data_IF_160237752922
#
_entry.id   IF_160237752922
#
_cell.length_a   1.000
_cell.length_b   1.000
_cell.length_c   1.000
_cell.angle_alpha   90.00
_cell.angle_beta   90.00
_cell.angle_gamma   90.00
#
_symmetry.space_group_name_H-M   'P 1'
#
loop_
_entity.id
_entity.type
_entity.pdbx_description
1 polymer ?
#
# COMPACT_ATOMS: atom_id res chain seq x y z
N UNK A 1 -1.04 10.03 -42.91
CA UNK A 1 0.03 9.29 -42.09
C UNK A 1 -0.78 10.48 -41.29
N UNK A 2 -1.08 9.27 -40.43
CA UNK A 2 -2.40 10.12 -38.87
C UNK A 2 -1.47 10.25 -37.99
N UNK A 3 -2.04 12.03 -37.32
CA UNK A 3 -1.83 12.91 -36.87
C UNK A 3 -1.11 12.47 -35.11
N UNK A 4 0.23 12.63 -35.18
CA UNK A 4 0.61 12.18 -33.81
C UNK A 4 -0.20 12.69 -32.38
N UNK A 5 -0.45 11.83 -31.92
CA UNK A 5 -1.11 12.19 -30.64
C UNK A 5 -0.80 11.20 -29.42
N UNK A 6 -1.17 11.48 -27.92
CA UNK A 6 -0.98 10.82 -26.91
C UNK A 6 -2.28 10.37 -26.89
N UNK A 7 -2.37 9.29 -26.60
CA UNK A 7 -3.56 8.37 -26.25
C UNK A 7 -4.26 8.32 -24.63
N UNK A 8 -2.91 7.72 -23.67
CA UNK A 8 -3.10 7.92 -22.54
C UNK A 8 -1.61 8.23 -21.40
N UNK A 9 -1.60 8.81 -20.83
CA UNK A 9 -0.90 8.85 -19.72
C UNK A 9 -1.17 8.59 -18.55
N UNK A 10 0.00 8.13 -17.56
CA UNK A 10 -0.28 7.18 -16.25
C UNK A 10 0.73 8.18 -15.47
N UNK A 11 0.77 8.33 -14.36
CA UNK A 11 1.51 8.67 -13.42
C UNK A 11 2.30 7.43 -12.76
N UNK A 12 3.60 7.19 -12.60
CA UNK A 12 3.84 6.41 -12.05
C UNK A 12 4.78 6.37 -10.76
N UNK A 13 4.72 7.43 -10.42
CA UNK A 13 5.04 7.64 -9.32
C UNK A 13 6.25 9.26 -9.55
N UNK A 14 6.99 9.16 -8.44
CA UNK A 14 8.04 10.17 -8.23
C UNK A 14 9.69 9.93 -7.94
N UNK A 15 10.80 10.52 -8.61
CA UNK A 15 12.03 10.03 -8.26
C UNK A 15 12.31 11.19 -7.40
N UNK A 16 13.52 11.06 -6.32
CA UNK A 16 14.51 11.87 -5.77
C UNK A 16 15.72 11.73 -5.94
N UNK A 17 15.93 13.02 -7.10
CA UNK A 17 17.26 12.65 -7.32
C UNK A 17 18.77 13.51 -7.03
N UNK A 18 19.78 13.39 -6.50
CA UNK A 18 20.51 13.73 -5.90
C UNK A 18 21.13 14.94 -6.79
N UNK A 19 21.39 14.98 -7.73
CA UNK A 19 22.50 15.56 -8.77
C UNK A 19 21.92 16.41 -9.89
N UNK A 20 22.11 17.70 -10.32
CA UNK A 20 23.20 18.52 -9.63
C UNK A 20 22.55 19.21 -8.24
N UNK A 21 21.59 18.98 -7.76
CA UNK A 21 21.25 18.92 -6.43
C UNK A 21 19.58 18.20 -6.16
N UNK A 22 19.53 18.35 -4.61
CA UNK A 22 18.24 17.82 -4.12
C UNK A 22 17.40 18.06 -4.73
N UNK A 23 16.83 17.18 -5.77
CA UNK A 23 15.37 17.41 -6.52
C UNK A 23 14.46 16.12 -6.82
N UNK A 24 13.27 16.51 -6.96
CA UNK A 24 12.18 15.74 -7.29
C UNK A 24 11.64 15.83 -8.57
N UNK A 25 11.49 14.65 -9.28
CA UNK A 25 10.79 14.35 -10.52
C UNK A 25 9.91 13.40 -10.74
N UNK A 26 8.71 13.67 -11.54
CA UNK A 26 7.71 13.13 -11.86
C UNK A 26 7.88 11.95 -13.08
N UNK A 27 7.44 10.69 -12.68
CA UNK A 27 7.79 9.81 -13.81
C UNK A 27 6.32 9.68 -14.09
N UNK A 28 5.73 9.60 -15.91
CA UNK A 28 5.10 10.00 -16.59
C UNK A 28 5.33 8.52 -17.82
N UNK A 29 4.16 7.35 -17.55
CA UNK A 29 4.35 6.50 -18.78
C UNK A 29 3.15 6.95 -19.92
N UNK A 30 3.74 7.37 -21.07
CA UNK A 30 3.34 8.07 -21.89
C UNK A 30 2.78 7.32 -23.27
N UNK A 31 1.72 6.97 -23.37
CA UNK A 31 1.02 5.83 -24.62
C UNK A 31 0.85 6.95 -25.96
N UNK A 32 1.87 6.47 -26.98
CA UNK A 32 1.11 7.50 -28.09
C UNK A 32 0.32 6.63 -28.71
N UNK A 33 -0.03 7.29 -30.31
CA UNK A 33 -0.72 6.67 -31.13
C UNK A 33 -0.62 5.68 -32.03
N UNK A 34 0.99 5.60 -31.88
CA UNK A 34 1.38 4.75 -32.91
C UNK A 34 2.03 3.62 -32.13
N UNK A 35 1.22 3.34 -30.46
CA UNK A 35 1.43 2.24 -29.66
C UNK A 35 2.71 1.93 -28.95
N UNK A 36 3.67 3.16 -29.01
CA UNK A 36 4.33 3.22 -28.38
C UNK A 36 4.48 3.93 -27.14
N UNK A 37 5.48 3.59 -26.38
CA UNK A 37 4.98 3.42 -24.64
C UNK A 37 6.46 3.76 -24.57
N UNK A 38 6.26 5.27 -23.50
CA UNK A 38 7.93 5.85 -22.87
C UNK A 38 7.86 6.52 -21.63
N UNK A 39 8.94 6.52 -20.77
CA UNK A 39 8.59 6.76 -19.39
C UNK A 39 9.64 8.43 -19.89
N UNK A 40 8.85 9.17 -19.22
CA UNK A 40 9.46 10.90 -19.08
C UNK A 40 9.87 11.31 -18.03
N UNK A 41 10.37 11.86 -17.58
CA UNK A 41 10.65 12.58 -15.97
C UNK A 41 10.30 14.03 -16.51
N UNK A 42 9.34 14.58 -15.25
CA UNK A 42 9.55 16.44 -15.36
C UNK A 42 9.04 16.72 -14.07
N UNK A 43 9.54 17.73 -13.97
CA UNK A 43 9.19 18.74 -12.15
C UNK A 43 8.50 19.65 -12.29
N UNK A 44 8.21 19.53 -10.66
CA UNK A 44 6.79 20.19 -11.22
C UNK A 44 6.76 21.37 -11.03
N UNK A 45 7.86 22.17 -11.33
CA UNK A 45 8.13 23.67 -11.84
C UNK A 45 7.63 23.86 -13.32
N UNK A 46 8.26 22.47 -13.81
CA UNK A 46 8.07 22.44 -15.42
C UNK A 46 6.46 22.05 -15.54
N UNK A 47 5.67 21.45 -14.89
CA UNK A 47 4.84 21.18 -14.60
C UNK A 47 3.72 22.02 -14.75
N UNK A 48 3.95 23.12 -13.83
CA UNK A 48 3.44 24.15 -13.46
C UNK A 48 3.46 25.65 -14.19
N UNK A 49 4.74 25.51 -15.33
CA UNK A 49 4.65 26.35 -16.28
C UNK A 49 4.27 26.09 -17.35
N UNK A 50 4.01 25.00 -17.54
CA UNK A 50 3.31 24.30 -18.55
C UNK A 50 1.83 24.36 -18.89
N UNK A 51 1.36 24.05 -17.50
CA UNK A 51 0.08 24.60 -17.19
C UNK A 51 -0.07 26.00 -17.15
N UNK A 52 0.51 26.70 -16.81
CA UNK A 52 0.29 28.61 -17.13
C UNK A 52 0.35 28.97 -18.39
N UNK A 53 1.79 28.20 -19.23
CA UNK A 53 1.31 28.39 -20.90
C UNK A 53 0.01 28.05 -21.76
N UNK A 54 -0.59 26.85 -20.93
CA UNK A 54 -1.68 26.07 -21.22
C UNK A 54 -3.17 27.13 -21.14
N UNK A 55 -2.54 27.38 -20.05
CA UNK A 55 -4.12 29.08 -19.82
C UNK A 55 -3.91 30.23 -20.77
N UNK A 56 -2.74 30.70 -21.24
CA UNK A 56 -2.33 31.33 -21.99
C UNK A 56 -2.99 31.30 -23.51
N UNK A 57 -2.71 30.10 -23.70
CA UNK A 57 -2.80 29.48 -25.23
C UNK A 57 -4.82 28.97 -25.30
N UNK A 58 -5.20 29.17 -23.95
CA UNK A 58 -6.76 28.85 -24.35
C UNK A 58 -7.56 29.83 -23.02
N UNK A 59 -7.61 30.66 -23.33
CA UNK A 59 -8.33 31.44 -22.26
C UNK A 59 -9.49 31.63 -21.78
N UNK A 60 -10.69 31.11 -22.90
CA UNK A 60 -12.18 30.88 -22.86
C UNK A 60 -11.78 29.51 -22.02
N UNK A 61 -11.44 28.91 -22.29
CA UNK A 61 -11.73 26.98 -21.64
C UNK A 61 -10.82 27.04 -20.31
N UNK A 62 -9.60 28.12 -20.09
CA UNK A 62 -8.90 28.55 -19.03
C UNK A 62 -9.84 29.05 -17.63
N UNK A 63 -11.31 29.78 -18.09
CA UNK A 63 -12.07 30.38 -17.52
C UNK A 63 -11.65 31.64 -17.17
N UNK A 64 -11.01 32.75 -18.29
CA UNK A 64 -10.36 33.89 -17.94
C UNK A 64 -11.44 34.98 -18.60
N UNK A 65 -12.37 34.86 -19.21
CA UNK A 65 -13.21 35.48 -20.02
C UNK A 65 -14.64 34.99 -19.23
N UNK A 66 -15.01 33.92 -18.88
CA UNK A 66 -16.02 33.55 -18.38
C UNK A 66 -15.76 31.95 -17.34
N UNK A 67 -16.32 32.20 -16.42
CA UNK A 67 -16.04 30.87 -15.14
C UNK A 67 -16.75 30.04 -15.84
N UNK A 68 -18.02 29.67 -16.51
CA UNK A 68 -18.67 28.79 -16.74
C UNK A 68 -18.25 28.06 -17.89
N UNK A 69 -17.25 28.22 -18.59
CA UNK A 69 -16.08 27.82 -19.45
C UNK A 69 -15.53 27.17 -19.37
N UNK A 70 -14.69 27.23 -18.00
CA UNK A 70 -13.92 26.41 -17.90
C UNK A 70 -13.63 25.19 -17.69
N UNK A 71 -12.68 24.44 -18.75
CA UNK A 71 -12.95 22.83 -18.54
C UNK A 71 -10.98 22.34 -18.41
N UNK A 72 -10.11 23.85 -18.47
CA UNK A 72 -8.61 23.04 -18.10
C UNK A 72 -8.43 22.77 -16.49
N UNK A 73 -8.35 21.76 -16.12
CA UNK A 73 -8.10 21.53 -14.52
C UNK A 73 -7.10 22.35 -13.73
N UNK A 74 -7.38 22.66 -12.69
CA UNK A 74 -6.45 23.61 -11.67
C UNK A 74 -5.54 22.53 -11.48
N UNK A 75 -4.24 23.43 -11.43
CA UNK A 75 -2.91 23.26 -10.86
C UNK A 75 -2.50 23.99 -9.61
N UNK A 76 -2.37 23.30 -8.39
CA UNK A 76 -1.77 24.37 -7.24
C UNK A 76 -0.81 25.37 -7.73
N UNK A 77 -0.21 26.22 -7.18
CA UNK A 77 0.69 26.58 -7.14
C UNK A 77 2.05 26.01 -7.04
N UNK A 78 3.37 26.30 -7.21
CA UNK A 78 4.37 25.88 -6.62
C UNK A 78 4.87 26.22 -5.11
N UNK A 79 4.98 25.69 -3.63
CA UNK A 79 5.32 25.43 -2.80
C UNK A 79 6.94 25.98 -2.91
N UNK A 80 7.31 26.97 -1.99
CA UNK A 80 9.30 27.15 -2.00
C UNK A 80 9.88 26.30 -1.37
N UNK A 81 8.91 25.00 -0.49
CA UNK A 81 9.94 24.01 -0.25
C UNK A 81 9.35 22.50 -0.88
N UNK A 82 9.95 22.56 -1.90
CA UNK A 82 9.70 20.57 -1.72
C UNK A 82 10.42 19.84 -0.96
N UNK A 83 9.70 18.82 -0.45
CA UNK A 83 10.04 18.02 0.60
C UNK A 83 9.20 16.76 -0.02
N UNK A 84 9.83 15.26 0.29
CA UNK A 84 9.47 14.16 0.14
C UNK A 84 7.83 14.08 0.03
N UNK A 85 7.15 14.54 1.38
CA UNK A 85 5.80 14.55 1.85
C UNK A 85 5.10 15.32 0.87
N UNK A 86 5.39 16.70 0.44
CA UNK A 86 4.95 17.31 -0.90
C UNK A 86 4.89 17.09 -1.78
N UNK A 87 6.15 16.02 -2.52
CA UNK A 87 5.72 15.07 -3.87
C UNK A 87 5.33 14.29 -4.17
N UNK A 88 5.26 13.65 -2.92
CA UNK A 88 3.91 12.41 -3.07
C UNK A 88 2.35 12.87 -2.89
N UNK A 89 2.35 14.17 -1.81
CA UNK A 89 0.67 14.41 -1.72
C UNK A 89 0.44 15.18 -2.96
N UNK A 90 1.18 15.64 -4.32
CA UNK A 90 1.20 16.18 -5.36
C UNK A 90 0.93 14.69 -6.36
N UNK A 91 1.21 13.91 -5.78
CA UNK A 91 0.71 12.79 -7.39
C UNK A 91 -0.80 12.19 -7.49
N UNK A 92 -1.36 12.43 -6.32
CA UNK A 92 -3.13 12.35 -6.42
C UNK A 92 -3.79 13.78 -7.62
N UNK A 93 -2.99 14.97 -7.27
CA UNK A 93 -3.36 15.92 -7.72
C UNK A 93 -2.61 16.02 -9.54
N UNK A 94 -1.64 14.89 -9.58
CA UNK A 94 -1.11 15.47 -11.01
C UNK A 94 -1.67 14.11 -11.33
N UNK A 95 -1.90 12.86 -11.24
CA UNK A 95 -3.19 12.02 -11.81
C UNK A 95 -4.39 12.39 -12.62
N UNK A 96 -4.76 13.48 -11.59
CA UNK A 96 -6.04 14.10 -11.81
C UNK A 96 -6.20 14.95 -12.81
N UNK A 97 -5.10 15.82 -12.63
CA UNK A 97 -4.90 17.44 -13.84
C UNK A 97 -4.56 16.53 -15.04
N UNK A 98 -3.76 15.16 -15.43
CA UNK A 98 -3.72 14.78 -16.82
C UNK A 98 -4.50 14.04 -17.54
N UNK A 99 -5.36 13.50 -16.59
CA UNK A 99 -6.39 12.35 -16.85
C UNK A 99 -7.55 13.52 -16.81
N UNK A 100 -7.76 14.48 -16.64
CA UNK A 100 -8.81 15.32 -17.24
C UNK A 100 -8.46 16.33 -18.08
N UNK A 101 -7.03 16.52 -18.53
CA UNK A 101 -6.34 17.01 -19.17
C UNK A 101 -6.95 16.01 -20.65
N UNK A 102 -6.15 14.99 -20.54
CA UNK A 102 -6.44 13.96 -21.76
C UNK A 102 -8.15 13.49 -22.32
N UNK A 103 -8.94 14.29 -20.74
CA UNK A 103 -10.58 14.04 -22.02
C UNK A 103 -11.07 15.28 -22.10
N UNK A 104 -10.04 16.26 -22.26
CA UNK A 104 -10.29 17.41 -22.64
C UNK A 104 -10.64 17.31 -24.30
N UNK A 105 -11.40 18.67 -25.20
CA UNK A 105 -11.51 18.23 -26.32
C UNK A 105 -9.87 18.14 -27.35
N UNK A 106 -9.97 17.70 -29.14
CA UNK A 106 -9.10 17.39 -29.54
C UNK A 106 -7.90 18.56 -29.74
N UNK A 107 -8.73 19.72 -29.61
CA UNK A 107 -7.95 21.20 -29.94
C UNK A 107 -7.09 21.78 -28.78
N UNK A 108 -6.96 20.89 -27.59
CA UNK A 108 -6.21 21.25 -26.55
C UNK A 108 -5.99 19.81 -26.19
N UNK A 109 -6.37 18.67 -26.08
CA UNK A 109 -5.26 17.27 -25.66
C UNK A 109 -4.56 16.79 -26.42
N UNK A 110 -4.45 17.35 -28.00
CA UNK A 110 -4.41 17.17 -28.91
C UNK A 110 -2.93 18.37 -30.00
N UNK A 111 -2.77 19.24 -28.60
CA UNK A 111 -2.37 20.50 -29.26
C UNK A 111 -0.66 20.34 -29.11
N UNK A 112 0.55 21.30 -30.09
CA UNK A 112 1.75 20.72 -30.36
C UNK A 112 2.39 20.75 -28.80
N UNK A 113 1.82 21.97 -28.28
CA UNK A 113 2.31 22.35 -26.82
C UNK A 113 2.49 21.13 -25.79
N UNK A 114 0.98 20.71 -25.83
CA UNK A 114 1.08 18.95 -25.12
C UNK A 114 1.61 17.96 -24.93
N UNK A 115 1.84 17.76 -26.66
CA UNK A 115 2.73 16.47 -26.95
C UNK A 115 4.37 16.67 -26.87
N UNK A 116 4.76 18.25 -27.32
CA UNK A 116 6.18 18.56 -26.84
C UNK A 116 6.66 18.44 -25.55
N UNK A 117 5.32 18.71 -24.48
CA UNK A 117 5.81 18.45 -23.30
C UNK A 117 5.86 17.30 -23.15
N UNK A 118 5.44 16.39 -23.64
CA UNK A 118 5.93 14.37 -23.33
C UNK A 118 6.17 14.00 -24.06
N UNK A 119 7.22 14.82 -25.11
CA UNK A 119 8.27 14.11 -26.06
C UNK A 119 9.61 13.75 -25.12
N UNK A 120 10.03 12.47 -25.68
CA UNK A 120 11.45 11.93 -24.79
C UNK A 120 12.07 12.97 -25.39
N UNK A 121 12.72 13.25 -23.91
CA UNK A 121 13.75 14.31 -23.91
C UNK A 121 15.46 13.37 -23.44
N UNK A 122 16.57 13.58 -24.10
CA UNK A 122 17.74 12.92 -24.43
C UNK A 122 17.94 12.72 -22.92
N UNK A 123 17.51 13.45 -21.67
CA UNK A 123 17.65 13.40 -20.19
C UNK A 123 16.96 12.07 -19.53
N UNK A 124 15.43 11.95 -20.46
CA UNK A 124 14.68 10.78 -19.88
C UNK A 124 15.47 9.07 -20.54
N UNK A 125 16.57 9.09 -21.10
CA UNK A 125 16.70 8.22 -21.72
C UNK A 125 18.12 7.82 -20.80
N UNK A 126 18.56 8.95 -20.51
CA UNK A 126 19.97 8.82 -18.92
C UNK A 126 19.60 8.05 -17.66
N UNK A 127 19.84 6.80 -18.00
CA UNK A 127 19.53 5.97 -16.67
C UNK A 127 21.01 6.25 -15.59
N UNK A 128 20.15 6.59 -14.68
CA UNK A 128 21.39 6.94 -13.79
C UNK A 128 22.18 5.43 -13.48
N UNK A 129 23.54 5.86 -13.67
CA UNK A 129 24.37 5.03 -14.24
C UNK A 129 25.26 4.69 -13.15
N UNK A 130 25.22 3.94 -12.15
CA UNK A 130 25.89 3.02 -11.11
C UNK A 130 27.07 3.69 -10.77
N UNK A 131 27.63 4.60 -11.42
CA UNK A 131 28.95 5.55 -10.88
C UNK A 131 28.40 6.77 -9.95
N UNK A 132 27.10 7.34 -9.76
CA UNK A 132 26.93 8.19 -8.83
C UNK A 132 26.82 7.83 -7.52
N UNK A 133 27.50 8.63 -6.36
CA UNK A 133 27.45 8.01 -5.42
C UNK A 133 26.05 8.10 -4.16
N UNK A 134 25.04 8.31 -4.84
CA UNK A 134 24.00 8.06 -4.05
C UNK A 134 23.09 7.90 -5.09
N UNK A 135 22.18 6.64 -5.37
CA UNK A 135 21.19 6.26 -5.98
C UNK A 135 20.11 7.18 -6.06
N UNK A 136 19.00 7.19 -7.08
CA UNK A 136 17.83 8.02 -7.02
C UNK A 136 17.02 6.93 -5.83
N UNK A 137 16.20 8.13 -5.22
CA UNK A 137 15.42 7.07 -4.00
C UNK A 137 13.92 7.29 -5.16
N UNK A 138 13.30 6.19 -5.95
CA UNK A 138 12.67 6.38 -6.33
C UNK A 138 10.90 5.71 -5.57
N UNK A 139 9.71 6.68 -5.79
CA UNK A 139 8.60 5.75 -5.19
C UNK A 139 7.43 6.02 -6.01
N UNK A 140 6.58 4.87 -5.93
CA UNK A 140 5.65 4.86 -6.71
C UNK A 140 4.27 4.91 -6.01
N UNK A 141 3.30 4.73 -7.01
CA UNK A 141 1.99 4.91 -6.65
C UNK A 141 1.46 3.75 -6.07
N UNK A 142 0.80 3.87 -4.82
CA UNK A 142 0.22 2.45 -4.64
C UNK A 142 -0.97 2.29 -5.97
N UNK A 143 -0.46 0.80 -6.26
CA UNK A 143 -1.25 0.50 -6.99
C UNK A 143 -2.76 -0.31 -6.88
N UNK A 144 -3.85 0.32 -7.30
CA UNK A 144 -4.76 0.36 -7.27
C UNK A 144 -5.25 -1.39 -7.62
N UNK A 145 -6.05 -2.15 -6.42
CA UNK A 145 -5.69 -3.80 -7.14
C UNK A 145 -6.99 -3.80 -8.18
N UNK A 146 -7.65 -3.15 -9.21
CA UNK A 146 -8.13 -3.55 -10.24
C UNK A 146 -7.59 -3.32 -11.51
N UNK A 147 -6.39 -4.09 -11.94
CA UNK A 147 -5.91 -4.08 -13.32
C UNK A 147 -6.70 -4.31 -14.15
N UNK A 148 -6.83 -3.54 -15.43
CA UNK A 148 -7.42 -3.81 -16.58
C UNK A 148 -6.62 -4.31 -16.96
N UNK A 149 -6.99 -5.39 -18.33
CA UNK A 149 -5.82 -6.52 -18.97
C UNK A 149 -5.45 -5.27 -20.38
N UNK A 150 -5.22 -4.37 -20.08
CA UNK A 150 -4.64 -3.25 -21.19
C UNK A 150 -3.10 -3.29 -21.08
N UNK A 151 -2.74 -3.66 -19.24
CA UNK A 151 -1.23 -3.09 -18.61
C UNK A 151 -0.44 -3.72 -18.75
N UNK A 152 -0.49 -4.56 -19.67
CA UNK A 152 0.99 -5.85 -20.02
C UNK A 152 1.83 -5.11 -20.48
N UNK A 153 1.88 -3.71 -21.53
CA UNK A 153 2.96 -3.63 -21.65
C UNK A 153 3.86 -2.38 -21.30
N UNK A 154 3.66 -2.20 -19.58
CA UNK A 154 4.45 -0.82 -19.45
C UNK A 154 5.43 -1.70 -19.12
N UNK A 155 6.74 -0.78 -18.34
CA UNK A 155 8.01 -1.53 -17.69
C UNK A 155 7.85 -1.97 -16.09
N UNK A 156 7.69 -3.02 -16.41
CA UNK A 156 7.44 -4.28 -15.10
C UNK A 156 9.24 -3.50 -14.27
N UNK A 157 8.73 -2.85 -13.18
CA UNK A 157 9.78 -2.41 -12.53
C UNK A 157 9.41 -3.61 -10.98
N UNK A 158 10.04 -4.09 -11.33
CA UNK A 158 9.88 -5.53 -10.54
C UNK A 158 11.04 -4.64 -8.95
N UNK A 159 10.15 -4.94 -7.80
CA UNK A 159 10.91 -4.72 -6.89
C UNK A 159 12.08 -5.44 -6.27
N UNK A 160 13.26 -5.05 -6.03
CA UNK A 160 14.08 -5.49 -5.47
C UNK A 160 14.11 -6.08 -4.07
N UNK A 161 14.76 -6.70 -3.59
CA UNK A 161 14.59 -7.45 -2.37
C UNK A 161 15.80 -8.11 -1.84
N UNK A 162 16.79 -8.15 -0.59
CA UNK A 162 17.78 -8.59 -0.37
C UNK A 162 17.58 -10.32 0.12
N UNK A 163 18.56 -11.44 -0.13
CA UNK A 163 17.94 -11.92 0.79
C UNK A 163 18.38 -12.44 1.91
N UNK A 164 18.08 -12.45 3.42
CA UNK A 164 18.94 -12.32 4.81
C UNK A 164 19.59 -13.54 5.68
N UNK A 165 19.25 -14.72 4.56
CA UNK A 165 19.89 -15.40 4.71
C UNK A 165 19.89 -16.98 3.71
N UNK A 166 21.01 -17.79 4.32
CA UNK A 166 20.87 -18.68 2.90
C UNK A 166 19.90 -19.83 2.82
N UNK A 167 19.28 -19.57 1.41
CA UNK A 167 18.35 -20.23 1.22
C UNK A 167 18.99 -21.49 0.34
N UNK A 168 18.42 -23.09 0.75
CA UNK A 168 18.77 -24.05 -0.54
C UNK A 168 17.58 -24.48 -1.10
N UNK A 169 17.92 -25.10 -2.15
CA UNK A 169 16.52 -25.38 -3.06
C UNK A 169 16.40 -26.93 -2.66
N UNK A 170 15.23 -27.15 -2.60
CA UNK A 170 14.43 -28.35 -2.12
C UNK A 170 13.75 -29.08 -3.45
N UNK A 171 13.65 -28.11 -4.19
CA UNK A 171 12.48 -28.40 -5.99
C UNK A 171 13.56 -28.21 -7.19
N UNK A 172 12.79 -28.34 -8.42
CA UNK A 172 13.25 -28.04 -9.42
C UNK A 172 13.38 -26.81 -9.45
N UNK A 173 12.02 -26.30 -8.78
CA UNK A 173 11.34 -24.95 -9.04
C UNK A 173 11.77 -24.20 -8.18
N UNK A 174 12.32 -24.35 -7.38
CA UNK A 174 12.60 -23.37 -6.11
C UNK A 174 14.31 -22.56 -6.64
N UNK A 175 14.60 -21.70 -6.50
CA UNK A 175 15.92 -21.03 -6.63
C UNK A 175 16.81 -20.65 -5.42
N UNK A 176 18.12 -21.36 -5.09
CA UNK A 176 18.87 -21.24 -3.90
C UNK A 176 18.91 -19.57 -3.76
N UNK A 177 19.23 -18.71 -2.69
CA UNK A 177 20.14 -17.43 -2.84
C UNK A 177 20.75 -17.64 -1.46
N UNK A 178 21.67 -16.86 -1.31
CA UNK A 178 22.71 -16.97 -0.12
C UNK A 178 22.40 -15.38 0.10
N UNK A 179 23.14 -15.28 1.87
CA UNK A 179 22.86 -14.13 2.02
C UNK A 179 23.64 -12.86 2.04
N UNK A 180 22.85 -11.66 1.23
CA UNK A 180 23.40 -10.62 1.09
C UNK A 180 22.90 -10.91 -0.96
N UNK A 181 22.19 -11.66 -1.65
CA UNK A 181 21.92 -11.73 -2.74
C UNK A 181 20.60 -10.68 -2.97
N UNK A 182 21.04 -10.17 -3.66
CA UNK A 182 20.24 -8.82 -4.76
C UNK A 182 19.05 -9.74 -5.80
N UNK A 183 17.36 -9.67 -5.40
CA UNK A 183 16.51 -10.58 -6.11
C UNK A 183 16.02 -9.41 -6.61
N UNK A 184 15.02 -10.24 -7.78
CA UNK A 184 13.88 -8.82 -8.45
C UNK A 184 12.69 -9.91 -8.13
N UNK A 185 11.57 -9.09 -7.56
CA UNK A 185 10.68 -9.77 -6.95
C UNK A 185 9.25 -9.90 -8.66
N UNK A 186 9.38 -10.71 -9.08
CA UNK A 186 8.34 -11.01 -9.99
C UNK A 186 7.40 -11.28 -9.95
N UNK A 187 6.25 -12.04 -8.99
CA UNK A 187 5.42 -12.42 -8.27
C UNK A 187 5.01 -12.31 -6.80
N UNK A 188 4.33 -11.98 -6.20
CA UNK A 188 4.26 -12.33 -5.11
C UNK A 188 2.82 -12.99 -4.77
N UNK A 189 2.99 -14.22 -3.83
CA UNK A 189 2.18 -14.75 -3.88
C UNK A 189 1.32 -15.08 -2.08
N UNK A 190 0.56 -15.43 -2.01
CA UNK A 190 -0.21 -15.04 -0.21
C UNK A 190 0.09 -16.69 0.27
N UNK A 191 0.87 -17.66 -0.54
CA UNK A 191 1.42 -18.71 -0.22
C UNK A 191 2.89 -18.62 0.66
N UNK A 192 3.56 -17.59 0.26
CA UNK A 192 4.64 -17.50 0.85
C UNK A 192 5.74 -17.65 -0.14
N UNK A 193 5.67 -18.20 -1.22
CA UNK A 193 6.34 -18.50 -2.30
C UNK A 193 6.68 -17.50 -3.19
N UNK A 194 7.88 -16.59 -3.30
CA UNK A 194 7.59 -15.34 -4.39
C UNK A 194 8.68 -15.64 -5.69
N UNK A 195 8.19 -15.56 -6.24
CA UNK A 195 8.56 -16.01 -8.05
C UNK A 195 9.77 -14.67 -8.02
N UNK A 196 11.05 -15.05 -7.66
CA UNK A 196 12.01 -14.43 -8.09
C UNK A 196 13.47 -14.32 -9.08
N UNK A 197 13.55 -13.66 -10.01
CA UNK A 197 14.92 -13.90 -10.66
C UNK A 197 16.27 -12.74 -10.52
N UNK A 198 17.36 -13.30 -10.75
CA UNK A 198 18.37 -13.39 -10.74
C UNK A 198 18.91 -13.01 -11.95
N UNK A 199 20.30 -12.05 -12.12
CA UNK A 199 21.00 -12.05 -13.74
C UNK A 199 20.95 -13.68 -14.21
N UNK A 200 21.37 -14.74 -14.21
CA UNK A 200 21.76 -15.85 -13.96
C UNK A 200 20.23 -16.81 -14.12
N UNK A 201 19.31 -17.14 -12.95
CA UNK A 201 18.73 -18.00 -12.66
C UNK A 201 17.75 -17.10 -12.07
N UNK A 202 16.05 -17.86 -12.36
CA UNK A 202 14.75 -17.57 -11.79
C UNK A 202 14.32 -18.73 -10.75
N UNK A 203 13.38 -18.32 -10.00
CA UNK A 203 12.89 -19.58 -9.62
C UNK A 203 12.04 -19.39 -8.44
N UNK A 204 10.96 -19.87 -7.53
CA UNK A 204 10.66 -19.73 -6.25
C UNK A 204 11.57 -19.63 -5.23
N UNK A 205 11.29 -18.57 -4.09
CA UNK A 205 12.40 -18.06 -2.68
C UNK A 205 11.04 -18.08 -1.77
N UNK A 206 11.58 -18.53 -0.88
CA UNK A 206 10.64 -18.09 0.68
C UNK A 206 10.31 -16.52 0.97
N UNK A 207 9.06 -15.94 0.94
CA UNK A 207 9.73 -14.34 1.41
C UNK A 207 9.80 -14.30 2.29
N UNK A 208 9.74 -15.00 3.54
CA UNK A 208 10.65 -15.26 4.81
C UNK A 208 11.66 -15.13 4.91
N UNK A 209 12.55 -15.38 3.76
CA UNK A 209 13.85 -14.93 3.43
C UNK A 209 14.53 -13.94 2.74
N UNK A 210 13.78 -12.64 2.31
CA UNK A 210 14.01 -12.02 1.64
C UNK A 210 13.39 -10.50 2.43
N UNK A 211 14.07 -9.50 2.38
CA UNK A 211 13.72 -7.90 3.27
C UNK A 211 13.46 -6.94 1.74
N UNK A 212 13.03 -5.92 1.94
CA UNK A 212 12.99 -4.87 0.99
C UNK A 212 14.31 -4.35 1.09
N UNK A 213 14.92 -3.33 0.01
CA UNK A 213 15.66 -2.90 0.22
C UNK A 213 15.51 -1.55 0.86
N UNK A 214 14.35 -0.61 1.00
CA UNK A 214 13.79 0.46 1.06
C UNK A 214 13.43 0.75 2.29
N UNK A 215 12.95 -0.41 3.18
CA UNK A 215 12.08 -0.41 4.78
C UNK A 215 12.28 -1.95 4.80
N UNK A 216 12.13 -2.14 6.33
CA UNK A 216 12.02 -3.52 7.07
C UNK A 216 10.53 -3.99 6.53
N UNK A 217 9.79 -3.22 6.86
CA UNK A 217 8.24 -3.15 6.92
C UNK A 217 7.70 -3.69 5.21
N UNK A 218 6.90 -4.69 5.31
CA UNK A 218 6.38 -5.13 3.95
C UNK A 218 5.25 -4.14 3.50
N UNK A 219 5.22 -3.23 2.71
CA UNK A 219 4.36 -2.21 2.31
C UNK A 219 2.70 -3.22 1.64
N UNK A 220 2.96 -4.01 1.50
CA UNK A 220 2.12 -4.62 0.52
C UNK A 220 0.78 -5.85 1.29
N UNK A 221 1.41 -5.97 2.19
CA UNK A 221 0.83 -6.74 3.47
C UNK A 221 -0.08 -6.05 3.50
N UNK A 222 -1.74 -6.77 3.41
CA UNK A 222 -2.70 -6.65 3.30
C UNK A 222 -3.25 -6.38 5.16
N UNK A 223 -4.31 -5.50 5.52
CA UNK A 223 -4.38 -5.07 6.90
C UNK A 223 -5.02 -5.94 7.45
N UNK A 224 -4.85 -6.27 8.81
CA UNK A 224 -5.72 -7.37 9.46
C UNK A 224 -7.41 -6.90 9.33
N UNK A 225 -7.80 -8.05 8.99
CA UNK A 225 -9.71 -8.14 9.09
C UNK A 225 -9.83 -9.54 10.49
N UNK A 226 -10.40 -8.44 11.35
CA UNK A 226 -10.59 -9.30 12.40
C UNK A 226 -12.32 -9.58 12.20
N UNK A 227 -13.04 -9.03 11.10
CA UNK A 227 -14.29 -10.03 11.28
C UNK A 227 -13.78 -11.82 11.09
N UNK A 228 -13.10 -11.49 10.33
CA UNK A 228 -12.57 -13.41 10.21
C UNK A 228 -13.26 -13.45 8.47
N UNK A 229 -12.82 -14.44 7.85
CA UNK A 229 -12.98 -15.11 6.62
C UNK A 229 -13.05 -16.47 7.03
N UNK A 230 -14.08 -17.18 7.18
CA UNK A 230 -14.21 -19.15 7.33
C UNK A 230 -13.43 -19.73 6.03
N UNK A 231 -12.61 -20.37 6.25
CA UNK A 231 -12.18 -21.15 6.09
C UNK A 231 -11.38 -22.90 6.16
N UNK A 232 -11.43 -24.15 5.85
CA UNK A 232 -11.11 -25.16 6.30
C UNK A 232 -9.60 -25.48 5.94
N UNK A 233 -9.41 -26.04 6.84
CA UNK A 233 -7.73 -27.33 6.71
C UNK A 233 -8.08 -28.21 5.61
N UNK A 234 -7.17 -28.77 4.66
CA UNK A 234 -7.15 -29.18 3.55
C UNK A 234 -5.90 -30.12 3.91
N UNK A 235 -5.01 -29.63 4.71
CA UNK A 235 -4.20 -31.02 4.99
C UNK A 235 -3.60 -30.30 6.83
N UNK A 236 -3.66 -31.32 7.57
CA UNK A 236 -3.47 -31.46 8.77
C UNK A 236 -1.31 -30.75 8.98
N UNK A 237 -1.40 -30.16 10.22
CA UNK A 237 -0.55 -29.34 10.54
C UNK A 237 0.09 -29.64 11.99
N UNK A 238 1.04 -29.86 12.70
CA UNK A 238 1.40 -29.68 14.09
C UNK A 238 2.21 -28.25 13.91
N UNK A 239 1.76 -27.23 15.29
CA UNK A 239 2.32 -26.42 16.08
C UNK A 239 4.00 -27.21 16.07
N UNK A 240 4.61 -26.09 15.55
CA UNK A 240 6.38 -26.49 16.10
C UNK A 240 6.84 -25.06 16.72
N UNK A 241 6.27 -24.25 16.41
CA UNK A 241 6.63 -22.95 17.69
C UNK A 241 5.47 -22.57 18.26
N UNK A 242 5.65 -22.22 19.54
CA UNK A 242 4.45 -21.24 20.79
C UNK A 242 3.37 -20.47 19.83
N UNK A 243 3.60 -19.81 18.70
CA UNK A 243 2.94 -18.99 18.26
C UNK A 243 1.84 -19.71 16.80
N UNK A 244 2.11 -20.56 16.53
CA UNK A 244 1.55 -21.32 15.88
C UNK A 244 0.46 -22.76 16.34
N UNK A 245 -0.36 -23.22 15.28
CA UNK A 245 -1.72 -23.27 15.74
C UNK A 245 -1.82 -24.81 15.29
N UNK A 246 -1.65 -25.94 16.20
CA UNK A 246 -1.69 -27.19 15.75
C UNK A 246 -3.83 -27.85 14.97
N UNK A 247 -3.99 -27.99 13.92
CA UNK A 247 -5.03 -28.51 13.19
C UNK A 247 -5.03 -29.59 12.44
N UNK A 248 -5.69 -30.36 12.38
CA UNK A 248 -6.25 -31.64 12.10
C UNK A 248 -6.86 -30.91 10.34
N UNK A 249 -7.11 -31.95 9.60
CA UNK A 249 -8.03 -31.91 7.98
C UNK A 249 -9.19 -31.72 8.43
N UNK A 250 -9.92 -30.90 7.35
CA UNK A 250 -11.49 -30.69 8.02
C UNK A 250 -11.98 -29.78 8.41
N UNK A 251 -10.91 -28.79 9.99
CA UNK A 251 -11.08 -28.07 10.83
C UNK A 251 -11.70 -26.59 9.75
N UNK A 252 -12.91 -25.93 10.79
CA UNK A 252 -12.88 -24.98 10.41
C UNK A 252 -12.49 -23.61 11.20
N UNK A 253 -11.94 -22.57 10.35
CA UNK A 253 -11.50 -21.71 11.36
C UNK A 253 -12.03 -20.34 10.49
N UNK A 254 -11.07 -19.21 11.19
CA UNK A 254 -11.44 -17.86 10.88
C UNK A 254 -9.87 -17.04 10.35
N UNK A 255 -9.65 -16.93 9.21
CA UNK A 255 -8.46 -15.81 8.55
C UNK A 255 -8.85 -15.08 9.06
N UNK A 256 -8.17 -14.02 9.75
CA UNK A 256 -8.05 -12.75 9.99
C UNK A 256 -6.77 -11.83 9.77
N UNK A 257 -5.69 -12.68 9.09
CA UNK A 257 -4.77 -11.46 8.70
C UNK A 257 -4.01 -12.44 7.23
N UNK A 258 -3.76 -11.83 5.93
CA UNK A 258 -3.55 -12.65 4.14
C UNK A 258 -2.07 -12.44 4.54
N UNK A 259 -1.12 -12.35 5.68
CA UNK A 259 0.25 -12.01 5.42
C UNK A 259 0.96 -12.63 4.14
N UNK A 260 1.93 -11.71 3.47
CA UNK A 260 2.37 -12.19 2.44
C UNK A 260 3.85 -13.34 2.77
N UNK A 261 4.36 -13.50 3.68
CA UNK A 261 5.39 -14.79 3.96
C UNK A 261 4.95 -16.01 4.11
N UNK A 262 3.27 -16.46 3.75
CA UNK A 262 2.68 -17.52 3.86
C UNK A 262 1.98 -18.16 5.00
N UNK A 263 2.07 -17.33 6.57
CA UNK A 263 1.30 -17.79 7.40
C UNK A 263 0.92 -16.62 8.13
N UNK A 264 -0.79 -17.39 7.78
CA UNK A 264 -1.51 -16.24 8.28
C UNK A 264 -1.81 -16.53 9.47
N UNK A 265 -2.55 -15.31 10.09
CA UNK A 265 -3.30 -15.28 11.13
C UNK A 265 -3.86 -15.55 11.24
N UNK A 266 -4.43 -16.52 12.34
CA UNK A 266 -5.90 -17.48 11.81
C UNK A 266 -6.87 -17.31 13.40
N UNK A 267 -8.01 -17.66 13.62
CA UNK A 267 -8.80 -17.53 14.62
C UNK A 267 -9.46 -18.96 14.53
N UNK A 268 -9.22 -19.57 16.01
CA UNK A 268 -10.05 -21.03 16.33
C UNK A 268 -10.32 -20.46 17.48
N UNK A 269 -12.13 -20.57 17.51
CA UNK A 269 -12.82 -20.20 18.97
C UNK A 269 -11.98 -18.75 19.14
N UNK A 270 -11.23 -19.21 20.69
CA UNK A 270 -10.79 -17.90 21.58
C UNK A 270 -9.46 -17.99 21.12
N UNK A 271 -8.23 -18.90 20.36
CA UNK A 271 -7.27 -18.90 20.33
C UNK A 271 -6.95 -18.10 18.88
N UNK A 272 -5.71 -17.32 19.03
CA UNK A 272 -4.86 -16.86 17.52
C UNK A 272 -3.75 -17.70 17.13
N UNK A 273 -3.31 -17.64 15.93
CA UNK A 273 -1.96 -18.28 16.34
C UNK A 273 -1.72 -18.37 14.42
N UNK A 274 -0.61 -18.35 13.85
CA UNK A 274 0.15 -18.56 12.68
C UNK A 274 -0.50 -19.85 12.11
N UNK A 275 -0.81 -20.15 10.46
CA UNK A 275 -1.48 -21.50 10.01
C UNK A 275 -0.91 -20.90 8.69
N UNK A 276 0.08 -22.17 8.08
CA UNK A 276 0.47 -22.01 6.61
C UNK A 276 -1.00 -22.17 5.79
N UNK A 277 -1.12 -21.05 5.21
CA UNK A 277 -2.27 -20.39 4.08
C UNK A 277 -2.93 -21.35 2.84
N UNK A 278 -1.66 -21.89 2.53
CA UNK A 278 -1.13 -23.51 1.71
C UNK A 278 -2.08 -24.27 1.58
N UNK A 279 -2.25 -24.33 3.58
CA UNK A 279 -2.67 -25.83 4.15
C UNK A 279 -4.83 -25.00 4.25
N UNK A 280 -5.35 -24.03 4.20
CA UNK A 280 -6.18 -23.51 3.93
C UNK A 280 -6.85 -23.45 2.61
N UNK A 281 -8.35 -23.56 2.73
CA UNK A 281 -9.50 -22.92 1.63
C UNK A 281 -10.60 -22.45 1.93
N UNK A 282 -10.91 -21.77 1.46
CA UNK A 282 -12.31 -20.57 1.91
C UNK A 282 -13.48 -21.70 1.52
N UNK A 283 -13.86 -21.68 2.61
CA UNK A 283 -15.35 -22.76 2.99
C UNK A 283 -16.34 -22.38 2.03
N UNK A 284 -16.62 -23.32 0.97
CA UNK A 284 -17.61 -23.61 0.36
C UNK A 284 -16.92 -23.68 -1.21
N UNK A 285 -15.48 -23.35 -1.22
CA UNK A 285 -14.71 -23.65 -2.66
C UNK A 285 -14.35 -24.98 -2.62
N UNK A 286 -14.50 -25.83 -4.23
CA UNK A 286 -14.42 -27.59 -4.15
C UNK A 286 -12.76 -27.76 -3.85
N UNK A 287 -12.56 -28.94 -2.56
CA UNK A 287 -11.34 -29.54 -2.54
C UNK A 287 -10.12 -29.81 -3.47
N UNK A 288 -10.83 -29.79 -4.96
CA UNK A 288 -10.22 -30.28 -5.90
C UNK A 288 -8.73 -29.51 -6.52
N UNK A 289 -9.12 -28.44 -6.25
CA UNK A 289 -8.41 -27.54 -6.92
C UNK A 289 -7.09 -26.86 -6.25
N UNK A 290 -7.82 -26.79 -4.89
CA UNK A 290 -6.80 -26.76 -3.23
C UNK A 290 -5.64 -27.44 -3.53
N UNK A 291 -5.84 -28.57 -3.50
CA UNK A 291 -4.53 -29.80 -3.35
C UNK A 291 -4.00 -30.02 -4.48
N UNK A 292 -4.50 -29.46 -5.60
CA UNK A 292 -3.23 -29.58 -7.09
C UNK A 292 -2.57 -28.49 -6.72
N UNK A 293 -2.63 -27.45 -6.10
CA UNK A 293 -1.39 -26.53 -6.01
C UNK A 293 -0.89 -26.67 -4.68
N UNK A 294 -1.20 -27.67 -3.49
CA UNK A 294 0.40 -28.16 -2.60
C UNK A 294 1.25 -29.27 -3.06
N UNK A 295 0.64 -29.75 -4.38
CA UNK A 295 1.84 -31.02 -5.15
C UNK A 295 3.07 -30.36 -5.38
N UNK A 296 3.43 -29.41 -5.89
CA UNK A 296 4.82 -28.62 -5.96
C UNK A 296 5.79 -28.43 -4.86
N UNK A 297 5.42 -27.85 -3.61
CA UNK A 297 6.09 -27.46 -2.56
C UNK A 297 5.39 -27.71 -1.22
N UNK A 298 6.05 -27.22 -0.58
CA UNK A 298 5.71 -27.65 1.13
C UNK A 298 5.15 -26.49 2.13
N UNK A 299 4.70 -25.94 3.51
CA UNK A 299 4.92 -24.83 3.38
C UNK A 299 6.22 -24.29 3.47
N UNK A 300 6.03 -22.73 3.30
CA UNK A 300 7.27 -21.75 3.09
C UNK A 300 7.95 -21.97 4.91
N UNK A 301 9.43 -21.92 4.83
CA UNK A 301 10.15 -21.86 6.43
C UNK A 301 9.58 -20.30 6.84
N UNK A 302 9.62 -20.35 8.13
CA UNK A 302 9.27 -19.33 8.46
C UNK A 302 10.74 -18.00 8.92
N UNK A 303 10.12 -16.82 9.29
CA UNK A 303 11.31 -16.11 9.50
C UNK A 303 12.50 -16.78 10.74
N UNK A 304 10.77 -16.64 11.87
CA UNK A 304 11.87 -17.37 13.16
C UNK A 304 12.90 -18.41 13.05
N UNK A 305 12.54 -19.21 12.03
CA UNK A 305 13.39 -20.84 12.09
C UNK A 305 14.86 -20.06 11.75
N UNK A 306 15.21 -18.78 11.15
CA UNK A 306 16.28 -18.46 10.56
C UNK A 306 17.68 -18.49 12.07
N UNK A 307 18.31 -18.64 12.22
CA UNK A 307 19.13 -18.11 13.30
C UNK A 307 20.00 -17.68 12.98
N UNK A 308 20.58 -17.12 12.34
CA UNK A 308 21.43 -15.58 11.84
C UNK A 308 21.17 -14.62 10.92
N UNK A 309 19.70 -13.96 10.66
CA UNK A 309 19.14 -13.26 10.00
C UNK A 309 20.23 -11.56 9.78
N UNK A 310 20.94 -11.75 8.81
CA UNK A 310 21.62 -10.39 8.60
C UNK A 310 20.87 -9.70 7.38
N UNK A 311 20.23 -8.36 8.61
CA UNK A 311 19.17 -7.25 7.88
C UNK A 311 20.54 -6.43 7.35
N UNK A 312 19.83 -5.70 6.30
CA UNK A 312 20.44 -4.12 6.33
C UNK A 312 19.91 -2.93 7.23
N UNK A 313 19.16 -3.44 7.81
CA UNK A 313 18.12 -2.29 8.35
C UNK A 313 18.38 -2.44 9.69
N UNK A 314 18.56 -0.86 10.58
CA UNK A 314 18.92 -1.15 11.70
C UNK A 314 17.52 -1.26 12.52
N UNK A 315 16.50 -0.72 11.62
CA UNK A 315 14.97 -1.36 12.30
C UNK A 315 14.63 -2.36 12.08
N UNK A 316 13.85 -3.17 13.16
CA UNK A 316 13.12 -4.07 12.92
C UNK A 316 11.96 -4.42 12.21
N UNK A 317 11.72 -5.15 11.83
CA UNK A 317 9.89 -4.65 10.81
C UNK A 317 8.85 -5.03 12.03
N UNK A 318 7.69 -4.01 11.49
CA UNK A 318 6.66 -4.23 12.20
C UNK A 318 5.59 -5.32 12.54
N UNK A 319 5.66 -6.11 13.39
CA UNK A 319 4.86 -7.25 13.51
C UNK A 319 4.10 -7.61 14.72
N UNK A 320 2.80 -7.33 15.08
CA UNK A 320 1.87 -7.68 15.78
C UNK A 320 1.98 -8.68 17.05
N UNK A 321 2.08 -8.93 18.02
CA UNK A 321 2.12 -10.22 18.96
C UNK A 321 0.78 -11.00 18.64
N UNK A 322 1.03 -12.19 19.20
CA UNK A 322 -0.38 -13.05 19.12
C UNK A 322 -1.27 -12.42 20.04
N UNK A 323 -0.82 -12.20 21.10
CA UNK A 323 -1.64 -11.30 22.43
C UNK A 323 -2.12 -9.86 21.95
N UNK A 324 -1.59 -9.28 20.90
CA UNK A 324 -2.25 -8.24 20.54
C UNK A 324 -3.65 -8.78 19.47
N UNK A 325 -3.04 -9.49 18.53
CA UNK A 325 -3.67 -10.28 17.62
C UNK A 325 -5.42 -10.79 18.79
N UNK A 326 -5.06 -11.24 19.59
CA UNK A 326 -6.37 -11.75 19.86
C UNK A 326 -6.61 -11.10 20.92
N UNK A 327 -6.34 -10.08 21.94
CA UNK A 327 -7.05 -9.14 22.40
C UNK A 327 -7.96 -8.04 20.93
N UNK A 328 -7.36 -7.56 20.13
CA UNK A 328 -7.60 -7.12 19.13
C UNK A 328 -9.18 -7.96 18.25
N UNK A 329 -8.91 -9.32 18.06
CA UNK A 329 -9.88 -10.03 17.58
C UNK A 329 -11.15 -10.18 18.79
N UNK A 330 -10.85 -9.97 20.04
CA UNK A 330 -12.05 -10.60 21.25
C UNK A 330 -12.77 -8.86 21.37
N UNK A 331 -11.96 -8.09 21.16
CA UNK A 331 -12.68 -6.28 21.22
C UNK A 331 -13.81 -6.52 19.86
N UNK A 332 -13.15 -6.59 19.05
CA UNK A 332 -14.23 -6.94 18.00
C UNK A 332 -15.41 -7.23 17.81
N UNK A 333 -14.92 -8.63 18.52
CA UNK A 333 -16.23 -10.16 18.60
C UNK A 333 -17.34 -9.26 19.44
N UNK A 334 -16.89 -8.78 20.76
CA UNK A 334 -17.85 -8.14 21.17
C UNK A 334 -18.17 -6.88 21.27
N UNK A 335 -17.73 -5.82 20.46
CA UNK A 335 -18.53 -4.51 19.75
C UNK A 335 -19.72 -4.83 18.53
N UNK A 336 -19.16 -6.69 17.58
CA UNK A 336 -19.82 -6.92 16.99
C UNK A 336 -21.83 -7.53 17.75
N UNK A 337 -21.48 -8.52 18.66
CA UNK A 337 -22.28 -8.97 19.21
C UNK A 337 -23.41 -7.96 19.57
N UNK A 338 -22.51 -6.93 20.66
CA UNK A 338 -23.21 -5.51 21.51
C UNK A 338 -24.08 -4.46 20.60
N UNK A 339 -23.97 -5.00 18.98
CA UNK A 339 -24.62 -4.11 18.09
C UNK A 339 -25.90 -4.70 17.54
N UNK A 340 -25.83 -6.45 17.57
CA UNK A 340 -26.21 -7.80 16.91
C UNK A 340 -27.48 -7.84 17.86
N UNK A 341 -28.17 -7.18 19.03
CA UNK A 341 -29.01 -7.53 20.48
C UNK A 341 -29.88 -6.49 19.66
N UNK A 342 -31.00 -7.02 18.78
CA UNK A 342 -32.45 -5.94 19.16
C UNK A 342 -32.86 -5.63 20.54
N UNK A 343 -33.42 -4.61 20.98
CA UNK A 343 -33.85 -4.27 22.32
C UNK A 343 -34.75 -4.46 22.69
N UNK A 344 -35.51 -4.82 24.00
CA UNK A 344 -37.01 -5.57 24.31
C UNK A 344 -37.69 -4.50 23.81
N UNK A 345 -38.63 -4.83 22.97
CA UNK A 345 -40.25 -4.63 22.98
C UNK A 345 -40.93 -4.47 24.40
N UNK A 346 -40.96 -3.81 24.79
CA UNK A 346 -41.61 -3.24 26.35
C UNK A 346 -43.13 -2.60 25.44
N UNK A 347 -43.86 -3.81 25.56
CA UNK A 347 -45.48 -3.30 25.71
C UNK A 347 -46.10 -2.83 26.96
N UNK A 348 -46.36 -1.39 27.27
CA UNK A 348 -47.27 -0.85 28.27
C UNK A 348 -48.44 0.14 27.36
N UNK A 349 -49.37 -0.45 28.03
CA UNK A 349 -50.72 0.44 27.96
C UNK A 349 -50.41 1.75 28.08
N UNK A 350 -51.30 2.47 27.60
CA UNK A 350 -51.91 3.55 27.48
C UNK A 350 -52.87 3.88 28.53
N UNK A 351 -52.29 4.74 29.56
CA UNK A 351 -53.38 5.85 29.63
C UNK A 351 -52.99 6.88 30.16
N UNK A 352 -52.53 7.94 29.82
CA UNK A 352 -52.83 9.43 29.67
C UNK A 352 -52.08 10.68 31.11
N UNK A 353 -50.79 11.18 30.90
CA UNK A 353 -50.37 12.32 30.70
C UNK A 353 -49.91 13.12 30.16
N UNK A 354 -50.49 14.47 29.75
CA UNK A 354 -49.73 15.28 28.42
C UNK A 354 -48.36 15.82 28.46
N UNK A 355 -47.48 15.86 27.15
CA UNK A 355 -46.35 16.25 27.34
C UNK A 355 -46.34 17.91 27.12
N UNK A 356 -45.03 18.31 27.78
CA UNK A 356 -44.40 19.19 27.32
C UNK A 356 -43.15 19.10 27.02
N UNK A 357 -42.41 19.50 25.61
CA UNK A 357 -41.01 19.13 25.39
C UNK A 357 -39.62 19.53 26.00
N UNK A 358 -38.86 19.33 26.48
CA UNK A 358 -37.68 18.09 25.59
C UNK A 358 -36.18 18.54 26.09
N UNK A 359 -35.87 17.50 26.12
CA UNK A 359 -33.56 17.44 25.97
C UNK A 359 -33.53 16.06 26.09
N UNK A 360 -32.15 15.91 25.65
CA UNK A 360 -31.71 14.43 25.50
C UNK A 360 -30.57 14.77 27.06
N UNK A 361 -29.79 13.39 27.54
CA UNK A 361 -28.89 13.49 28.10
C UNK A 361 -27.67 13.44 27.50
N UNK A 362 -26.74 14.33 27.98
CA UNK A 362 -25.14 14.16 27.40
C UNK A 362 -24.20 13.15 29.08
N UNK A 363 -23.62 12.79 28.15
CA UNK A 363 -22.34 12.07 28.55
C UNK A 363 -21.45 12.79 29.44
N UNK A 364 -21.36 12.22 30.92
CA UNK A 364 -20.84 12.55 32.13
C UNK A 364 -19.24 12.96 31.83
N UNK A 365 -18.68 14.09 31.74
CA UNK A 365 -17.04 14.49 31.57
C UNK A 365 -16.60 14.07 32.93
N UNK A 366 -15.50 13.22 32.91
CA UNK A 366 -14.34 12.70 34.17
C UNK A 366 -13.83 14.27 34.84
N UNK A 367 -13.81 14.58 36.23
CA UNK A 367 -13.48 15.81 36.48
C UNK A 367 -11.82 15.95 36.66
N UNK A 368 -11.61 16.81 36.67
CA UNK A 368 -10.72 17.68 36.15
C UNK A 368 -9.51 17.23 36.99
N UNK A 369 -8.20 16.75 37.17
CA UNK A 369 -7.14 16.92 37.86
C UNK A 369 -7.23 17.85 38.41
N UNK A 370 -6.32 18.03 39.55
CA UNK A 370 -5.86 18.88 40.65
C UNK A 370 -4.79 19.72 39.92
N UNK A 371 -4.95 20.93 40.55
CA UNK A 371 -3.52 22.03 40.00
C UNK A 371 -2.32 21.33 40.02
N UNK A 372 -2.08 21.08 41.52
CA UNK A 372 -1.27 20.20 41.91
C UNK A 372 -0.58 18.76 41.02
N UNK A 373 -1.41 18.15 40.69
CA UNK A 373 -1.01 17.12 40.20
C UNK A 373 -0.91 17.42 38.55
N UNK A 374 -1.26 18.09 38.20
CA UNK A 374 -0.71 19.00 36.78
C UNK A 374 0.91 19.89 36.41
N UNK A 375 0.99 20.15 37.34
CA UNK A 375 2.45 20.92 38.04
C UNK A 375 3.34 20.01 38.07
N UNK A 376 2.88 18.56 38.48
CA UNK A 376 4.38 17.53 39.15
C UNK A 376 4.53 16.86 37.52
N UNK A 377 3.50 16.93 36.68
CA UNK A 377 3.60 15.63 36.10
C UNK A 377 3.69 15.86 34.70
N UNK A 378 3.63 17.52 34.17
CA UNK A 378 3.48 17.93 32.94
C UNK A 378 4.93 18.71 32.72
N UNK A 379 4.95 18.48 31.38
CA UNK A 379 6.29 19.62 30.87
C UNK A 379 6.20 20.98 31.21
N UNK A 380 7.35 21.64 31.33
CA UNK A 380 7.65 23.21 31.48
C UNK A 380 6.98 23.90 30.61
N UNK A 381 6.55 23.67 29.01
CA UNK A 381 5.71 24.60 28.50
C UNK A 381 4.30 24.38 28.67
N UNK A 382 3.57 23.46 29.79
CA UNK A 382 2.53 23.21 30.10
C UNK A 382 2.87 23.90 31.77
N UNK A 383 3.59 24.01 32.59
CA UNK A 383 3.58 25.17 33.53
C UNK A 383 3.79 26.55 33.39
N UNK A 384 4.16 26.65 32.40
CA UNK A 384 4.42 28.30 31.87
C UNK A 384 2.87 29.00 31.42
N UNK A 385 1.87 28.08 31.10
CA UNK A 385 0.35 28.53 30.42
C UNK A 385 -0.22 28.44 31.28
N UNK A 386 -0.23 27.49 32.63
CA UNK A 386 -0.87 27.30 34.05
C UNK A 386 -0.72 28.94 34.53
N UNK A 387 0.64 29.29 34.89
CA UNK A 387 1.76 30.44 35.59
C UNK A 387 0.43 31.71 35.10
N UNK A 388 0.04 31.89 33.63
CA UNK A 388 -0.10 32.97 33.47
C UNK A 388 -1.63 32.91 33.81
N UNK A 389 -2.55 32.26 34.52
CA UNK A 389 -3.89 32.21 34.74
C UNK A 389 -4.16 31.96 36.13
N UNK A 390 -3.19 32.42 37.25
CA UNK A 390 -3.02 32.68 38.41
C UNK A 390 -3.16 33.89 38.67
#
# INVERSE_FOLDING_TARGET
>A
MGDIFIRHIALLGFEKRFVPSQHYVYMFLVKWQDLSEKVVYRRFTEIYEFHKTLKEMFPIEAGEIAAENRVIPHLPAPRWFDGQRVAESRQGTLTEYFSTLMGLPGKISRCPYVLDFFKVRPDDLKLPTDSQAKKPETYLMPKDSKSSVADITGPIILQTYRAIADYNKSSSTEMAVATGDVVDVVEKSESGWWFCQMKTKRGWVPASFLEPLDSPDEAEDPEPNYAGEPYVTIKAYTAVEEDEVSLSEGEVIEVIHKLLDGWWVIRKEDVTGYFPSMYLQKSGQELTQAQRQIRGRGAPPRRSTIRNAQSIHQRSRKRLSQDTYRRNSVRFLQQRRRLARPGPQSAENKTQSTQSQGSKPQPAVPPRPSADLILHRCSESTKRKLATAV
#
